data_IF_767449751144
#
_entry.id   IF_767449751144
#
_cell.length_a   1.000
_cell.length_b   1.000
_cell.length_c   1.000
_cell.angle_alpha   90.00
_cell.angle_beta   90.00
_cell.angle_gamma   90.00
#
_symmetry.space_group_name_H-M   'P 1'
#
loop_
_entity.id
_entity.type
_entity.pdbx_description
1 polymer ?
#
# COMPACT_ATOMS: atom_id res chain seq x y z
N UNK A 1 4.09 -5.37 10.40
CA UNK A 1 4.71 -5.11 9.16
C UNK A 1 4.72 -3.84 8.50
N UNK A 2 5.05 -3.13 9.52
CA UNK A 2 4.50 -1.54 9.12
C UNK A 2 5.46 -0.70 9.11
N UNK A 3 5.52 0.37 7.89
CA UNK A 3 6.64 1.63 7.35
C UNK A 3 5.78 2.43 7.20
N UNK A 4 5.67 3.54 7.99
CA UNK A 4 5.40 4.73 7.73
C UNK A 4 5.75 5.93 6.62
N UNK A 5 6.64 4.97 5.54
CA UNK A 5 6.77 5.46 4.51
C UNK A 5 6.55 4.69 2.74
N UNK A 6 4.74 4.34 3.61
CA UNK A 6 3.72 3.34 2.44
C UNK A 6 2.53 4.18 2.35
N UNK A 7 1.93 4.80 1.12
CA UNK A 7 1.00 5.09 0.70
C UNK A 7 0.39 4.73 -0.27
N UNK A 8 -1.04 4.35 0.22
CA UNK A 8 -1.70 3.83 -1.00
C UNK A 8 -2.96 4.72 -1.07
N UNK A 9 -2.72 5.00 -2.84
CA UNK A 9 -3.81 6.04 -3.28
C UNK A 9 -5.16 4.61 -4.36
N UNK A 10 -5.68 4.74 -3.96
CA UNK A 10 -7.06 4.01 -4.40
C UNK A 10 -7.67 5.09 -5.13
N UNK A 11 -7.57 4.84 -6.33
CA UNK A 11 -8.60 4.84 -7.22
C UNK A 11 -9.68 4.67 -7.96
N UNK A 12 -11.02 5.75 -8.07
CA UNK A 12 -12.65 5.08 -8.11
C UNK A 12 -12.72 6.00 -9.74
N UNK A 13 -13.93 4.87 -10.26
CA UNK A 13 -14.33 5.62 -11.30
C UNK A 13 -16.18 5.87 -11.11
N UNK A 14 -16.05 7.38 -11.10
CA UNK A 14 -17.60 7.62 -10.78
C UNK A 14 -18.16 7.18 -12.72
N UNK A 15 -19.82 7.07 -12.71
CA UNK A 15 -20.40 6.43 -13.77
C UNK A 15 -20.62 7.65 -14.68
N UNK A 16 -20.12 8.97 -14.89
CA UNK A 16 -21.16 10.02 -15.16
C UNK A 16 -19.88 10.83 -16.13
N UNK A 17 -20.16 11.05 -17.43
CA UNK A 17 -19.33 11.50 -18.72
C UNK A 17 -20.09 13.18 -17.80
N UNK A 18 -19.17 13.87 -17.18
CA UNK A 18 -19.27 15.39 -17.01
C UNK A 18 -18.32 16.81 -17.85
N UNK A 19 -18.73 17.43 -18.52
CA UNK A 19 -17.84 18.38 -19.39
C UNK A 19 -17.16 19.12 -18.72
N UNK A 20 -16.20 19.07 -20.14
CA UNK A 20 -14.94 20.20 -19.80
C UNK A 20 -15.34 21.45 -19.06
N UNK A 21 -14.50 21.86 -17.57
CA UNK A 21 -14.57 23.38 -17.43
C UNK A 21 -13.00 23.96 -17.39
N UNK A 22 -13.53 24.76 -18.08
CA UNK A 22 -11.90 25.35 -18.88
C UNK A 22 -11.46 26.53 -17.21
N UNK A 23 -10.20 26.08 -17.19
CA UNK A 23 -9.31 26.87 -16.16
C UNK A 23 -8.57 27.69 -16.68
N UNK A 24 -8.44 28.90 -16.18
CA UNK A 24 -7.81 30.02 -16.46
C UNK A 24 -6.19 30.23 -16.33
N UNK A 25 -5.67 30.58 -17.12
CA UNK A 25 -3.76 30.71 -17.44
C UNK A 25 -3.30 31.35 -16.50
N UNK A 26 -3.04 32.20 -15.40
CA UNK A 26 -2.75 32.47 -14.68
C UNK A 26 -2.09 31.84 -13.48
N UNK A 27 -2.97 30.67 -12.94
CA UNK A 27 -2.74 29.71 -12.22
C UNK A 27 -1.50 28.23 -12.87
N UNK A 28 -1.15 28.64 -13.80
CA UNK A 28 -0.29 27.31 -14.96
C UNK A 28 0.83 27.39 -14.60
N UNK A 29 1.52 28.81 -14.46
CA UNK A 29 2.92 28.71 -14.43
C UNK A 29 3.45 28.33 -13.29
N UNK A 30 3.01 28.78 -11.86
CA UNK A 30 3.72 28.00 -10.57
C UNK A 30 3.72 26.21 -10.49
N UNK A 31 2.55 25.90 -10.92
CA UNK A 31 2.09 24.69 -11.07
C UNK A 31 3.09 24.04 -12.20
N UNK A 32 3.72 24.70 -13.21
CA UNK A 32 4.46 24.20 -14.59
C UNK A 32 5.57 23.90 -14.02
N UNK A 33 5.99 24.68 -13.22
CA UNK A 33 7.41 24.16 -12.42
C UNK A 33 7.85 23.07 -11.33
N UNK A 34 6.73 22.64 -10.57
CA UNK A 34 6.39 21.90 -9.78
C UNK A 34 6.69 20.69 -10.78
N UNK A 35 5.59 20.44 -11.86
CA UNK A 35 5.31 19.56 -12.36
C UNK A 35 6.66 19.00 -12.97
N UNK A 36 7.76 19.73 -13.20
CA UNK A 36 8.54 19.30 -13.82
C UNK A 36 9.76 18.50 -13.00
N UNK A 37 9.71 18.40 -12.19
CA UNK A 37 10.24 17.89 -11.17
C UNK A 37 9.12 16.64 -10.29
N UNK A 38 7.61 16.59 -10.74
CA UNK A 38 7.05 15.75 -10.37
C UNK A 38 6.80 14.57 -11.68
N UNK A 39 6.76 15.27 -12.87
CA UNK A 39 6.69 14.34 -14.06
C UNK A 39 7.98 13.74 -14.65
N UNK A 40 9.30 14.19 -14.10
CA UNK A 40 10.48 13.27 -14.03
C UNK A 40 10.63 12.20 -13.21
N UNK A 41 9.33 12.37 -12.69
CA UNK A 41 9.41 11.07 -11.62
C UNK A 41 9.44 9.59 -12.59
N UNK A 42 10.81 8.70 -12.69
CA UNK A 42 10.69 7.44 -13.03
C UNK A 42 9.27 6.92 -13.67
N UNK A 43 8.51 6.96 -14.66
CA UNK A 43 7.58 5.93 -15.21
C UNK A 43 7.41 4.76 -14.56
N UNK A 44 7.31 4.66 -13.40
CA UNK A 44 6.72 3.16 -12.71
C UNK A 44 6.57 2.43 -13.74
N UNK A 45 7.26 1.38 -13.45
CA UNK A 45 7.44 0.03 -14.03
C UNK A 45 6.19 -0.28 -13.85
N UNK A 46 5.15 -0.90 -14.92
CA UNK A 46 3.77 -1.06 -15.12
C UNK A 46 4.37 -2.81 -14.96
N UNK A 47 4.52 -3.20 -13.61
CA UNK A 47 4.72 -4.84 -13.27
C UNK A 47 3.91 -5.45 -14.34
N UNK A 48 4.48 -6.05 -15.45
CA UNK A 48 3.79 -7.45 -16.11
C UNK A 48 3.34 -7.81 -15.29
N UNK A 49 1.41 -8.35 -14.80
CA UNK A 49 1.24 -9.64 -14.39
C UNK A 49 1.53 -10.45 -14.81
N UNK A 50 1.95 -11.26 -15.42
CA UNK A 50 2.93 -11.88 -16.34
C UNK A 50 4.14 -12.20 -17.09
N UNK A 51 5.11 -11.60 -16.03
CA UNK A 51 6.90 -12.05 -16.28
C UNK A 51 7.45 -13.20 -16.26
N UNK A 52 7.73 -13.96 -17.18
CA UNK A 52 8.51 -14.94 -16.96
C UNK A 52 9.56 -14.87 -15.76
N UNK A 53 9.86 -16.30 -15.00
CA UNK A 53 11.05 -16.71 -14.08
C UNK A 53 11.32 -15.76 -12.96
N UNK A 54 10.59 -15.88 -11.78
CA UNK A 54 11.28 -14.94 -10.69
C UNK A 54 12.38 -15.35 -10.50
N UNK A 55 13.59 -14.53 -10.12
CA UNK A 55 14.37 -14.68 -9.57
C UNK A 55 14.35 -15.93 -8.63
N UNK A 56 14.96 -17.00 -8.40
CA UNK A 56 15.06 -18.10 -7.62
C UNK A 56 15.53 -17.24 -5.71
N UNK A 57 15.86 -16.62 -5.81
CA UNK A 57 16.51 -16.23 -4.44
C UNK A 57 15.43 -15.26 -3.58
N UNK A 58 14.75 -14.28 -4.71
CA UNK A 58 13.59 -13.41 -4.43
C UNK A 58 12.19 -14.54 -4.20
N UNK A 59 12.09 -15.25 -4.84
CA UNK A 59 10.99 -16.62 -4.95
C UNK A 59 11.36 -17.37 -3.15
N UNK A 60 12.68 -17.53 -2.82
CA UNK A 60 12.82 -18.01 -1.41
C UNK A 60 12.46 -17.54 -0.31
N UNK A 61 12.98 -16.09 -0.38
CA UNK A 61 12.77 -15.42 0.61
C UNK A 61 11.24 -14.78 0.92
N UNK A 62 10.34 -14.70 -0.78
CA UNK A 62 9.09 -14.51 -0.81
C UNK A 62 8.15 -16.07 -0.16
N UNK A 63 9.15 -17.06 -0.12
CA UNK A 63 7.71 -18.17 0.90
C UNK A 63 8.45 -18.25 1.65
N UNK A 64 9.81 -17.91 2.35
CA UNK A 64 9.70 -17.75 3.76
C UNK A 64 8.78 -16.41 4.30
N UNK A 65 8.54 -15.38 3.99
CA UNK A 65 7.53 -14.49 4.44
C UNK A 65 6.27 -14.84 4.41
N UNK A 66 6.26 -15.79 3.30
CA UNK A 66 4.35 -16.52 3.33
C UNK A 66 4.08 -17.39 4.09
N UNK A 67 5.55 -18.47 4.75
CA UNK A 67 5.31 -18.98 5.76
C UNK A 67 4.73 -18.71 7.41
N UNK A 68 5.12 -17.40 7.52
CA UNK A 68 4.85 -16.83 8.77
C UNK A 68 3.27 -16.93 9.09
N UNK A 69 3.14 -16.94 10.66
CA UNK A 69 1.69 -17.12 11.24
C UNK A 69 0.75 -15.81 10.10
N UNK A 70 1.04 -14.90 10.25
CA UNK A 70 0.14 -13.87 9.71
C UNK A 70 -0.31 -13.79 8.53
N UNK A 71 0.18 -15.06 7.55
CA UNK A 71 -0.18 -15.13 6.15
C UNK A 71 -1.05 -16.69 6.48
N UNK A 72 -1.33 -17.47 7.55
CA UNK A 72 -1.75 -18.39 8.01
C UNK A 72 -3.73 -18.18 7.93
N UNK A 73 -4.43 -19.01 8.02
CA UNK A 73 -5.83 -18.64 8.35
C UNK A 73 -6.26 -18.05 9.89
N UNK A 74 -7.05 -17.24 9.92
CA UNK A 74 -7.13 -16.23 11.06
C UNK A 74 -7.47 -17.62 12.42
N UNK A 75 -6.45 -17.24 13.40
CA UNK A 75 -6.80 -17.67 14.85
C UNK A 75 -7.01 -16.71 15.70
N UNK A 76 -6.30 -15.47 15.71
CA UNK A 76 -6.56 -14.33 16.41
C UNK A 76 -6.85 -13.13 15.47
N UNK A 77 -7.77 -12.00 15.98
CA UNK A 77 -8.23 -11.18 15.77
C UNK A 77 -9.46 -10.88 14.84
N UNK A 78 -10.02 -12.24 14.46
CA UNK A 78 -10.87 -12.26 13.22
C UNK A 78 -12.30 -10.93 13.99
N UNK A 79 -12.93 -10.64 12.67
CA UNK A 79 -13.75 -9.89 13.19
C UNK A 79 -14.13 -9.01 14.69
N UNK A 80 -12.34 -8.39 14.69
CA UNK A 80 -12.20 -7.73 15.33
C UNK A 80 -11.88 -7.74 16.91
N UNK A 81 -11.91 -9.14 17.26
CA UNK A 81 -11.89 -10.05 17.93
C UNK A 81 -10.19 -9.04 19.06
N UNK A 82 -10.35 -8.72 20.20
CA UNK A 82 -9.16 -8.44 21.06
C UNK A 82 -8.03 -9.93 20.94
N UNK A 83 -6.85 -9.66 20.81
CA UNK A 83 -5.96 -10.59 21.37
C UNK A 83 -5.07 -10.21 22.13
N UNK A 84 -5.21 -11.18 23.18
CA UNK A 84 -4.44 -11.53 24.59
C UNK A 84 -3.47 -11.78 24.22
N UNK A 85 -2.00 -11.62 24.64
CA UNK A 85 -0.74 -12.04 24.84
C UNK A 85 -0.42 -12.70 25.93
N UNK A 86 0.28 -14.02 25.59
CA UNK A 86 0.87 -14.70 26.59
C UNK A 86 1.96 -13.93 27.45
N UNK A 87 1.95 -14.58 28.83
CA UNK A 87 2.51 -13.49 29.65
C UNK A 87 4.26 -13.47 28.95
N UNK A 88 4.66 -14.71 28.95
CA UNK A 88 6.15 -15.09 28.15
C UNK A 88 6.46 -13.56 27.01
N UNK A 89 5.49 -13.69 26.11
CA UNK A 89 6.05 -12.54 25.76
C UNK A 89 5.88 -11.05 25.53
N UNK A 90 5.85 -10.90 26.85
CA UNK A 90 5.25 -9.48 27.53
C UNK A 90 6.56 -8.49 27.09
N UNK A 91 7.80 -8.99 27.87
CA UNK A 91 8.95 -8.20 27.45
C UNK A 91 9.47 -7.99 26.16
N UNK A 92 9.01 -8.81 25.40
CA UNK A 92 9.32 -8.76 23.65
C UNK A 92 8.61 -7.99 23.09
N UNK A 93 6.93 -7.53 23.80
CA UNK A 93 6.15 -6.50 23.45
C UNK A 93 6.62 -5.22 23.65
N UNK A 94 6.75 -5.26 24.90
CA UNK A 94 7.46 -4.00 25.35
C UNK A 94 8.67 -3.34 24.33
N UNK A 95 9.68 -4.25 24.54
CA UNK A 95 10.66 -3.84 23.13
C UNK A 95 10.13 -3.30 22.20
N UNK A 96 9.26 -4.26 21.33
CA UNK A 96 8.78 -3.94 20.09
C UNK A 96 7.85 -2.88 19.85
N UNK A 97 7.42 -2.53 20.87
CA UNK A 97 6.43 -1.58 21.11
C UNK A 97 7.04 -0.15 21.08
N UNK A 98 8.37 -0.09 21.67
CA UNK A 98 9.44 1.16 21.69
C UNK A 98 9.87 1.74 20.37
N UNK A 99 9.91 0.84 19.80
CA UNK A 99 10.48 0.67 18.61
C UNK A 99 9.67 1.09 17.00
N UNK A 100 8.57 0.00 17.21
CA UNK A 100 7.22 0.64 16.17
C UNK A 100 6.17 1.59 16.44
N UNK A 101 5.77 2.07 18.19
CA UNK A 101 4.90 2.58 18.18
C UNK A 101 3.48 1.64 18.19
N UNK A 102 3.57 0.26 17.89
CA UNK A 102 2.37 -0.20 17.72
C UNK A 102 3.24 -1.97 18.72
N UNK A 103 1.80 -2.26 18.98
CA UNK A 103 1.79 -3.46 19.27
C UNK A 103 2.65 -5.04 18.34
N UNK A 104 3.69 -4.92 17.68
CA UNK A 104 3.83 -5.45 16.71
C UNK A 104 4.05 -7.21 16.97
N UNK A 105 3.69 -7.49 17.62
CA UNK A 105 3.86 -9.14 18.55
C UNK A 105 1.96 -9.45 18.58
N UNK A 106 1.60 -8.80 18.49
CA UNK A 106 -0.30 -8.86 18.29
C UNK A 106 -0.35 -8.72 17.03
N UNK A 107 0.15 -7.95 16.11
CA UNK A 107 0.00 -7.86 14.61
C UNK A 107 0.28 -9.06 13.98
N UNK A 108 1.52 -10.05 14.66
CA UNK A 108 2.19 -11.13 13.88
C UNK A 108 1.24 -12.25 14.21
N UNK A 109 0.56 -12.14 14.93
CA UNK A 109 -0.07 -13.21 15.63
C UNK A 109 -1.36 -13.13 14.68
N UNK A 110 -2.42 -11.98 14.72
CA UNK A 110 -3.33 -11.75 13.53
C UNK A 110 -2.97 -11.93 11.91
N UNK A 111 -4.01 -13.06 11.81
CA UNK A 111 -4.04 -13.06 10.10
C UNK A 111 -3.87 -11.54 9.17
N UNK A 112 -3.68 -11.48 7.88
CA UNK A 112 -3.42 -11.04 7.00
C UNK A 112 -4.75 -10.51 6.29
N UNK A 113 -5.03 -11.95 6.16
CA UNK A 113 -6.81 -11.97 5.42
C UNK A 113 -8.01 -11.77 6.41
N UNK A 114 -7.49 -11.43 7.59
CA UNK A 114 -8.54 -10.99 9.04
C UNK A 114 -9.95 -10.73 8.67
N UNK A 115 -11.27 -10.97 8.99
CA UNK A 115 -12.37 -10.45 8.39
C UNK A 115 -12.42 -8.75 8.86
N UNK A 116 -13.14 -7.94 8.94
CA UNK A 116 -13.74 -7.01 10.23
C UNK A 116 -15.55 -6.99 9.87
N UNK A 117 -16.46 -6.78 10.84
CA UNK A 117 -17.67 -6.55 11.06
C UNK A 117 -17.80 -5.35 9.73
N UNK A 118 -18.50 -6.07 8.82
CA UNK A 118 -19.23 -5.22 7.30
C UNK A 118 -20.49 -3.82 7.94
N UNK A 119 -19.35 -2.79 8.06
CA UNK A 119 -20.61 -1.66 8.68
C UNK A 119 -20.78 -0.82 7.52
N UNK A 120 -20.71 -1.49 6.00
CA UNK A 120 -20.73 -0.51 4.46
C UNK A 120 -22.72 -1.25 4.83
N UNK A 121 -23.07 -0.53 3.76
CA UNK A 121 -24.19 -0.77 3.18
C UNK A 121 -24.01 -2.00 1.62
N UNK A 122 -25.09 -2.66 1.95
CA UNK A 122 -24.63 -4.41 0.88
C UNK A 122 -24.26 -3.50 -0.75
N UNK A 123 -23.93 -2.21 -1.07
CA UNK A 123 -24.16 -1.90 -2.27
C UNK A 123 -22.67 -1.32 -2.55
N UNK A 124 -21.26 -2.29 -1.89
CA UNK A 124 -20.45 -1.29 -2.30
C UNK A 124 -19.32 -2.05 -3.20
N UNK A 125 -19.64 -1.79 -4.61
CA UNK A 125 -19.25 -2.80 -5.84
C UNK A 125 -17.68 -3.21 -5.65
N UNK A 126 -17.06 -4.05 -6.09
CA UNK A 126 -15.47 -3.99 -6.56
C UNK A 126 -15.15 -3.17 -7.33
N UNK A 127 -16.44 -2.90 -8.43
CA UNK A 127 -16.17 -2.29 -9.99
C UNK A 127 -15.78 -0.86 -9.75
N UNK A 128 -15.92 -0.19 -8.78
CA UNK A 128 -15.63 1.13 -8.36
C UNK A 128 -13.93 1.33 -8.20
N UNK A 129 -13.36 0.17 -8.29
CA UNK A 129 -12.31 -0.09 -7.69
C UNK A 129 -10.86 0.25 -9.29
N UNK A 130 -10.31 1.51 -9.51
CA UNK A 130 -9.67 1.39 -10.55
C UNK A 130 -8.22 0.68 -10.62
N UNK A 131 -7.33 1.17 -9.63
CA UNK A 131 -6.03 0.92 -9.71
C UNK A 131 -5.78 0.97 -8.29
N UNK A 132 -4.51 0.55 -7.40
CA UNK A 132 -4.00 0.87 -6.35
C UNK A 132 -2.45 0.87 -6.19
N UNK A 133 -2.25 1.89 -6.02
CA UNK A 133 -0.93 2.78 -6.41
C UNK A 133 -0.23 3.18 -4.50
N UNK A 134 0.92 2.22 -4.34
CA UNK A 134 1.73 2.29 -3.59
C UNK A 134 2.68 3.10 -3.80
N UNK A 135 3.51 4.00 -3.08
CA UNK A 135 4.52 4.53 -3.10
C UNK A 135 5.37 4.28 -1.92
N UNK A 136 6.59 3.54 -2.00
CA UNK A 136 7.61 3.48 -0.80
C UNK A 136 8.89 4.81 -1.34
N UNK A 137 8.77 5.24 0.02
CA UNK A 137 9.51 6.11 0.11
C UNK A 137 10.73 5.97 0.25
N UNK A 138 11.74 5.40 0.01
CA UNK A 138 12.95 4.91 0.42
C UNK A 138 12.87 4.04 1.58
N UNK A 139 12.30 3.04 1.30
CA UNK A 139 12.16 2.17 2.88
C UNK A 139 13.85 1.30 2.83
N UNK A 140 14.20 0.81 4.07
CA UNK A 140 15.15 0.04 4.56
C UNK A 140 15.19 -1.19 4.49
N UNK A 141 13.87 -1.75 4.75
CA UNK A 141 13.36 -3.07 5.38
C UNK A 141 13.47 -4.04 4.00
N UNK A 142 14.54 -4.80 3.16
CA UNK A 142 14.40 -5.68 2.44
C UNK A 142 13.10 -6.17 1.75
N UNK A 143 12.09 -6.85 3.07
CA UNK A 143 10.88 -7.67 2.25
C UNK A 143 9.91 -6.30 1.59
N UNK A 144 10.35 -5.11 1.72
CA UNK A 144 9.36 -4.01 1.11
C UNK A 144 9.74 -3.89 -0.24
N UNK A 145 10.82 -4.16 -1.12
CA UNK A 145 11.56 -4.27 -2.46
C UNK A 145 11.14 -5.39 -3.07
N UNK A 146 12.23 -6.25 -4.04
CA UNK A 146 11.29 -7.57 -4.93
C UNK A 146 10.77 -8.21 -3.93
N UNK A 147 10.70 -8.51 -3.03
CA UNK A 147 10.01 -9.41 -2.58
C UNK A 147 8.36 -9.03 -2.49
N UNK A 148 8.43 -7.88 -1.67
CA UNK A 148 6.69 -7.36 -2.01
C UNK A 148 6.21 -6.69 -3.79
N UNK A 149 7.23 -6.79 -4.32
CA UNK A 149 6.82 -6.49 -5.51
C UNK A 149 6.33 -7.58 -6.67
N UNK A 150 6.68 -9.03 -6.20
CA UNK A 150 6.38 -10.48 -6.15
C UNK A 150 5.15 -10.91 -5.93
N UNK A 151 4.90 -10.49 -4.51
CA UNK A 151 3.88 -10.91 -3.83
C UNK A 151 2.16 -9.64 -4.02
N UNK A 152 2.28 -8.37 -4.86
CA UNK A 152 1.33 -7.58 -5.42
C UNK A 152 0.95 -8.34 -6.25
N UNK A 153 1.63 -9.14 -7.06
CA UNK A 153 1.27 -9.82 -8.48
C UNK A 153 -0.19 -10.85 -8.48
N UNK A 154 -0.41 -11.13 -6.68
CA UNK A 154 -1.20 -12.38 -6.74
C UNK A 154 -2.59 -11.45 -6.78
N UNK A 155 -2.71 -10.29 -6.68
CA UNK A 155 -3.93 -9.65 -6.32
C UNK A 155 -4.61 -9.50 -7.72
N UNK A 156 -6.23 -9.97 -7.70
CA UNK A 156 -7.24 -10.03 -8.56
C UNK A 156 -7.15 -8.19 -9.10
N UNK A 157 -6.64 -7.15 -8.61
CA UNK A 157 -6.90 -5.76 -8.72
C UNK A 157 -5.63 -5.31 -9.17
N UNK A 158 -5.44 -4.55 -10.14
CA UNK A 158 -4.77 -3.88 -10.78
C UNK A 158 -3.55 -2.92 -9.71
N UNK A 159 -2.28 -3.70 -9.12
CA UNK A 159 -1.93 -3.05 -7.86
C UNK A 159 -0.82 -2.39 -8.91
N UNK A 160 0.26 -1.18 -8.44
CA UNK A 160 1.39 -0.70 -8.86
C UNK A 160 2.27 -0.28 -7.68
N UNK A 161 3.54 -0.45 -7.61
CA UNK A 161 4.46 0.15 -6.70
C UNK A 161 5.65 0.78 -7.06
N UNK A 162 5.76 1.99 -6.63
CA UNK A 162 6.71 2.90 -6.95
C UNK A 162 7.66 2.99 -5.87
N UNK A 163 9.15 2.50 -6.44
CA UNK A 163 9.98 3.61 -5.68
C UNK A 163 10.64 4.38 -5.62
N UNK A 164 10.88 5.12 -4.90
CA UNK A 164 11.24 6.80 -4.87
C UNK A 164 12.93 6.27 -4.60
N UNK A 165 13.96 7.02 -5.28
CA UNK A 165 15.21 7.02 -5.35
C UNK A 165 15.90 7.54 -4.02
N UNK A 166 15.22 8.65 -3.55
CA UNK A 166 15.24 9.81 -2.32
C UNK A 166 14.07 9.86 -1.67
N UNK A 167 14.32 9.45 -0.13
CA UNK A 167 13.36 10.03 0.89
C UNK A 167 12.79 11.67 0.63
N UNK A 168 11.99 11.72 0.22
CA UNK A 168 11.08 12.91 -0.10
C UNK A 168 10.08 13.36 0.65
N UNK A 169 9.44 12.54 1.76
CA UNK A 169 8.54 12.78 2.90
C UNK A 169 7.05 12.62 2.09
N UNK A 170 6.27 12.49 3.27
CA UNK A 170 4.67 12.21 2.67
C UNK A 170 3.73 12.85 2.21
N UNK A 171 3.92 14.26 1.64
CA UNK A 171 2.96 15.17 0.86
C UNK A 171 3.71 15.08 -0.71
N UNK A 172 4.90 15.18 -0.86
CA UNK A 172 5.19 14.39 -1.68
C UNK A 172 5.46 13.10 -2.45
N UNK A 173 5.46 11.98 -1.74
CA UNK A 173 5.24 10.66 -1.89
C UNK A 173 3.80 10.39 -2.64
N UNK A 174 2.93 11.55 -1.86
CA UNK A 174 1.22 11.35 -2.16
C UNK A 174 1.07 12.17 -3.75
N UNK A 175 1.82 13.41 -3.69
CA UNK A 175 1.84 14.06 -5.06
C UNK A 175 2.58 13.05 -6.08
N UNK A 176 3.22 12.80 -5.83
CA UNK A 176 3.82 11.24 -6.69
C UNK A 176 3.16 11.09 -7.33
N UNK A 177 2.28 9.79 -6.22
CA UNK A 177 1.23 8.88 -6.78
C UNK A 177 -0.12 9.63 -7.49
N UNK A 178 -0.13 10.80 -6.92
CA UNK A 178 -1.38 11.58 -7.35
C UNK A 178 -1.36 12.00 -9.07
N UNK A 179 -0.11 12.07 -9.37
CA UNK A 179 -0.16 12.26 -10.65
C UNK A 179 0.26 11.02 -11.87
N UNK A 180 0.43 10.02 -10.93
CA UNK A 180 0.20 8.86 -11.94
C UNK A 180 -1.08 7.76 -12.30
N UNK A 181 -2.30 8.41 -11.17
CA UNK A 181 -3.02 7.77 -10.93
C UNK A 181 -4.13 7.71 -12.06
N UNK A 182 -5.21 6.99 -12.61
CA UNK A 182 -6.06 7.23 -13.28
C UNK A 182 -7.14 7.38 -12.76
N UNK A 183 -7.78 6.85 -11.92
CA UNK A 183 -9.08 7.13 -11.88
C UNK A 183 -9.34 8.69 -11.50
N UNK A 184 -10.73 8.93 -11.66
CA UNK A 184 -11.41 10.43 -11.46
C UNK A 184 -11.23 10.91 -10.29
N UNK A 185 -11.61 9.92 -9.02
CA UNK A 185 -11.51 9.83 -7.60
C UNK A 185 -10.20 9.48 -7.18
N UNK A 186 -9.55 10.31 -6.04
CA UNK A 186 -8.06 10.04 -5.20
C UNK A 186 -8.77 9.64 -3.99
N UNK A 187 -8.56 8.45 -3.65
CA UNK A 187 -8.37 8.32 -2.12
C UNK A 187 -7.21 8.17 -1.67
N UNK A 188 -6.80 8.60 -0.27
CA UNK A 188 -5.22 8.01 -0.01
C UNK A 188 -6.00 7.07 1.46
N UNK A 189 -5.27 6.30 1.52
CA UNK A 189 -4.41 5.49 2.81
C UNK A 189 -3.41 5.74 3.02
N UNK A 190 -3.63 5.59 4.40
CA UNK A 190 -2.28 5.20 4.96
C UNK A 190 -1.43 3.69 5.14
N UNK A 191 -0.29 3.94 5.20
CA UNK A 191 0.27 1.81 5.35
C UNK A 191 -0.87 1.05 6.17
N UNK A 192 -1.44 1.59 6.79
CA UNK A 192 -1.67 0.07 8.54
C UNK A 192 -3.33 1.17 8.43
N UNK A 193 -3.86 0.74 7.68
CA UNK A 193 -5.37 0.86 7.22
C UNK A 193 -5.93 -0.62 7.14
N UNK A 194 -7.34 -0.77 7.78
CA UNK A 194 -7.86 -2.24 7.25
C UNK A 194 -9.50 -1.54 6.52
#
# INVERSE_FOLDING_TARGET
>A
MFNKDFYTIQCSNSGEPHSALRESDTFTSFWRLEKKEVIDAPRAKVLPQNSATVDPAVKEKLDKLLSLKSFQPPEYGENGVGVALPAEMTEEKDKRFLENQFNVIASEMISINRSLPDYRSAESPLALLEEIILIDDLSDRDYLKAPLDEYIKRFPVPMRIVHLKRRSGLIRARLTGSGMAKGRVLLFLDAHVE
#
